data_IF_908564532341
#
_entry.id   IF_908564532341
#
_cell.length_a   1.000
_cell.length_b   1.000
_cell.length_c   1.000
_cell.angle_alpha   90.00
_cell.angle_beta   90.00
_cell.angle_gamma   90.00
#
_symmetry.space_group_name_H-M   'P 1'
#
loop_
_entity.id
_entity.type
_entity.pdbx_description
1 polymer ?
#
# COMPACT_ATOMS: atom_id res chain seq x y z
N UNK A 1 -14.47 -7.53 -19.40
CA UNK A 1 -12.92 -8.53 -20.09
C UNK A 1 -12.50 -9.19 -19.66
N UNK A 2 -11.96 -9.55 -17.90
CA UNK A 2 -11.97 -10.96 -17.53
C UNK A 2 -12.91 -12.04 -18.01
N UNK A 3 -14.41 -11.59 -17.84
CA UNK A 3 -15.34 -12.50 -18.22
C UNK A 3 -15.63 -13.14 -19.18
N UNK A 4 -15.02 -13.07 -20.06
CA UNK A 4 -14.76 -13.43 -21.63
C UNK A 4 -13.70 -13.84 -22.03
N UNK A 5 -12.39 -13.62 -20.99
CA UNK A 5 -11.26 -14.88 -20.99
C UNK A 5 -11.59 -16.04 -20.30
N UNK A 6 -12.48 -15.46 -19.09
CA UNK A 6 -12.56 -17.00 -18.64
C UNK A 6 -13.41 -17.68 -19.46
N UNK A 7 -14.68 -17.47 -20.18
CA UNK A 7 -15.26 -18.43 -20.97
C UNK A 7 -14.25 -18.74 -22.14
N UNK A 8 -13.69 -18.18 -22.74
CA UNK A 8 -12.45 -18.58 -24.07
C UNK A 8 -11.57 -19.38 -23.61
N UNK A 9 -11.32 -19.30 -22.50
CA UNK A 9 -9.52 -19.72 -22.06
C UNK A 9 -10.16 -20.75 -20.32
N UNK A 10 -11.14 -20.60 -19.89
CA UNK A 10 -11.24 -21.63 -18.90
C UNK A 10 -11.30 -21.23 -17.41
N UNK A 11 -11.75 -20.91 -16.29
CA UNK A 11 -12.04 -20.63 -14.74
C UNK A 11 -10.27 -20.79 -14.52
N UNK A 12 -9.67 -21.52 -14.51
CA UNK A 12 -8.13 -21.84 -14.06
C UNK A 12 -7.30 -20.71 -14.73
N UNK A 13 -7.44 -20.26 -15.95
CA UNK A 13 -6.41 -19.45 -16.32
C UNK A 13 -6.62 -17.51 -15.68
N UNK A 14 -8.02 -17.33 -15.35
CA UNK A 14 -8.03 -16.33 -15.05
C UNK A 14 -8.25 -16.25 -13.62
N UNK A 15 -8.37 -17.31 -12.56
CA UNK A 15 -8.17 -17.54 -11.44
C UNK A 15 -7.08 -16.15 -10.06
N UNK A 16 -5.77 -16.21 -11.02
CA UNK A 16 -5.12 -15.32 -10.55
C UNK A 16 -5.43 -13.84 -10.53
N UNK A 17 -6.09 -13.09 -11.46
CA UNK A 17 -6.48 -12.05 -12.48
C UNK A 17 -7.70 -12.22 -11.60
N UNK A 18 -8.88 -12.75 -10.95
CA UNK A 18 -9.92 -12.62 -10.38
C UNK A 18 -9.43 -12.47 -8.75
N UNK A 19 -8.22 -13.12 -7.97
CA UNK A 19 -7.42 -12.99 -6.75
C UNK A 19 -7.06 -11.66 -6.45
N UNK A 20 -6.52 -10.82 -7.96
CA UNK A 20 -5.97 -10.12 -7.77
C UNK A 20 -7.20 -8.37 -7.50
N UNK A 21 -8.09 -8.68 -8.46
CA UNK A 21 -9.33 -8.18 -8.25
C UNK A 21 -10.01 -8.03 -6.74
N UNK A 22 -10.09 -9.20 -6.52
CA UNK A 22 -10.93 -9.40 -4.85
C UNK A 22 -9.67 -8.73 -4.19
N UNK A 23 -8.78 -8.68 -3.95
CA UNK A 23 -7.64 -8.32 -3.39
C UNK A 23 -7.99 -6.64 -3.12
N UNK A 24 -7.73 -6.14 -4.24
CA UNK A 24 -8.21 -4.36 -4.52
C UNK A 24 -9.61 -3.93 -3.62
N UNK A 25 -10.73 -4.91 -3.62
CA UNK A 25 -11.32 -4.81 -3.53
C UNK A 25 -11.23 -4.91 -1.46
N UNK A 26 -11.06 -5.74 -0.92
CA UNK A 26 -10.69 -6.74 0.47
C UNK A 26 -9.76 -4.88 0.75
N UNK A 27 -8.64 -4.52 0.17
CA UNK A 27 -7.74 -3.48 0.26
C UNK A 27 -8.68 -2.52 0.88
N UNK A 28 -9.77 -2.14 0.16
CA UNK A 28 -10.46 -0.89 0.41
C UNK A 28 -11.09 -0.62 1.64
N UNK A 29 -11.66 -2.05 1.88
CA UNK A 29 -12.37 -2.49 3.30
C UNK A 29 -11.27 -2.52 5.00
N UNK A 30 -10.60 -3.15 4.26
CA UNK A 30 -9.53 -3.08 5.29
C UNK A 30 -8.67 -1.30 5.45
N UNK A 31 -8.64 -0.88 4.93
CA UNK A 31 -8.44 1.17 4.77
C UNK A 31 -8.95 1.41 5.35
N UNK A 32 -10.55 1.55 5.30
CA UNK A 32 -11.72 1.84 5.74
C UNK A 32 -11.59 1.41 7.55
N UNK A 33 -11.64 0.00 7.54
CA UNK A 33 -11.38 -0.66 8.78
C UNK A 33 -10.22 0.02 9.83
N UNK A 34 -9.03 0.40 9.06
CA UNK A 34 -8.37 0.86 9.55
C UNK A 34 -8.07 2.53 10.37
N UNK A 35 -8.37 3.44 9.30
CA UNK A 35 -8.90 4.49 9.44
C UNK A 35 -9.87 4.42 10.76
N UNK A 36 -10.76 3.74 10.81
CA UNK A 36 -11.57 3.43 12.01
C UNK A 36 -11.11 2.90 13.39
N UNK A 37 -10.33 2.60 13.51
CA UNK A 37 -9.59 1.40 14.31
C UNK A 37 -8.62 2.26 15.48
N UNK A 38 -8.75 1.73 16.56
CA UNK A 38 -8.12 2.56 18.17
C UNK A 38 -6.61 2.60 17.57
N UNK A 39 -6.03 2.04 17.12
CA UNK A 39 -4.63 2.32 16.61
C UNK A 39 -4.41 3.40 15.81
N UNK A 40 -4.91 3.58 14.80
CA UNK A 40 -4.85 4.61 13.61
C UNK A 40 -5.11 5.72 14.37
N UNK A 41 -6.01 5.78 15.31
CA UNK A 41 -7.13 7.40 15.71
C UNK A 41 -5.66 7.73 16.63
N UNK A 42 -5.26 6.90 18.04
CA UNK A 42 -4.38 7.15 18.89
C UNK A 42 -2.78 7.28 18.81
N UNK A 43 -2.34 6.48 17.57
CA UNK A 43 -1.09 6.02 17.67
C UNK A 43 -0.57 7.06 16.43
N UNK A 44 -1.09 7.18 15.38
CA UNK A 44 -0.93 7.92 14.01
C UNK A 44 -1.28 9.38 14.26
N UNK A 45 0.73 9.78 13.78
CA UNK A 45 0.68 11.08 13.72
C UNK A 45 -0.15 12.03 12.88
N UNK A 46 -0.25 13.42 12.70
CA UNK A 46 -0.82 14.24 11.77
C UNK A 46 0.25 14.23 10.80
N UNK A 47 -0.54 14.70 9.47
CA UNK A 47 0.09 15.11 8.49
C UNK A 47 0.07 13.96 6.81
N UNK A 48 -0.16 12.73 7.49
CA UNK A 48 -0.02 11.90 6.21
C UNK A 48 -1.16 11.24 6.31
N UNK A 49 -1.84 11.42 5.32
CA UNK A 49 -2.99 10.37 4.50
C UNK A 49 -2.36 8.72 4.10
N UNK A 50 -2.77 7.67 4.30
CA UNK A 50 -2.00 6.25 4.02
C UNK A 50 -2.97 5.55 3.61
N UNK A 51 -2.87 5.11 2.24
CA UNK A 51 -3.61 3.98 2.06
C UNK A 51 -2.96 2.96 1.78
N UNK A 52 -2.83 1.82 2.15
CA UNK A 52 -2.31 0.44 2.16
C UNK A 52 -3.24 -0.79 1.42
N UNK A 53 -2.95 -1.34 0.16
CA UNK A 53 -2.71 -2.16 -1.06
C UNK A 53 -2.46 -3.55 0.32
N UNK A 54 -3.22 -4.30 -0.14
CA UNK A 54 -2.93 -5.72 0.92
C UNK A 54 -3.10 -6.97 -0.21
N UNK A 55 -2.00 -8.03 -0.54
CA UNK A 55 -1.79 -8.30 -2.08
C UNK A 55 -1.41 -9.82 -1.24
N UNK A 56 -2.22 -10.66 -2.38
CA UNK A 56 -2.02 -11.97 -2.29
C UNK A 56 -1.03 -12.82 -2.51
N UNK A 57 -0.21 -13.53 -2.03
CA UNK A 57 0.89 -14.06 -2.50
C UNK A 57 0.56 -15.27 -3.42
N UNK A 58 1.16 -15.08 -4.73
CA UNK A 58 0.71 -16.18 -5.64
C UNK A 58 -0.39 -15.63 -6.54
N UNK A 59 -1.21 -14.61 -5.95
CA UNK A 59 -1.84 -13.97 -7.33
C UNK A 59 -1.09 -13.26 -7.77
N UNK A 60 -0.49 -12.19 -7.46
CA UNK A 60 0.26 -10.85 -7.80
C UNK A 60 2.22 -11.59 -8.45
N UNK A 61 2.44 -10.67 -9.60
CA UNK A 61 3.45 -10.97 -10.05
C UNK A 61 4.79 -11.28 -8.71
N UNK A 62 5.83 -11.82 -8.91
CA UNK A 62 6.95 -11.34 -7.98
C UNK A 62 7.42 -10.38 -7.72
N UNK A 63 7.71 -9.44 -6.74
CA UNK A 63 8.19 -8.42 -6.34
C UNK A 63 9.79 -9.08 -5.92
N UNK A 64 11.07 -8.35 -6.86
CA UNK A 64 11.88 -8.72 -5.92
C UNK A 64 12.40 -7.38 -4.24
N UNK A 65 12.31 -8.15 -3.59
CA UNK A 65 12.33 -7.33 -2.10
C UNK A 65 13.50 -5.90 -2.76
N UNK A 66 13.38 -4.58 -1.93
CA UNK A 66 13.82 -3.97 -2.26
C UNK A 66 14.25 -3.32 -0.54
N UNK A 67 15.78 -3.12 -0.25
CA UNK A 67 15.90 -2.66 1.07
C UNK A 67 16.49 -1.02 0.76
N UNK A 68 15.47 0.04 1.40
CA UNK A 68 14.88 0.83 1.61
C UNK A 68 15.32 1.82 2.81
N UNK A 69 15.95 2.64 3.86
CA UNK A 69 15.51 3.38 4.68
C UNK A 69 14.78 4.27 4.49
N UNK A 70 13.34 4.19 5.06
CA UNK A 70 12.59 4.71 5.09
C UNK A 70 12.63 5.98 6.06
N UNK A 71 12.00 7.62 5.70
CA UNK A 71 12.32 8.51 7.07
C UNK A 71 11.13 7.96 8.41
N UNK A 72 11.54 8.14 9.65
CA UNK A 72 10.93 8.29 10.95
C UNK A 72 9.53 7.93 10.89
N UNK A 73 9.25 9.03 9.93
CA UNK A 73 7.50 9.09 9.79
C UNK A 73 6.74 8.13 9.16
N UNK A 74 7.39 7.70 8.21
CA UNK A 74 6.69 6.54 6.99
C UNK A 74 6.91 5.47 7.81
N UNK A 75 8.01 4.97 8.56
CA UNK A 75 7.98 4.18 9.11
C UNK A 75 7.45 3.53 10.16
N UNK A 76 6.77 5.18 11.26
CA UNK A 76 5.87 4.95 12.03
C UNK A 76 4.05 4.85 11.30
N UNK A 77 4.01 4.63 10.71
CA UNK A 77 2.91 4.54 9.57
C UNK A 77 2.62 2.87 9.24
N UNK A 78 3.64 2.61 8.42
CA UNK A 78 3.67 1.34 8.23
C UNK A 78 3.67 0.45 9.49
N UNK A 79 4.53 0.04 10.55
CA UNK A 79 4.21 -0.35 11.87
C UNK A 79 2.94 -0.16 12.65
N UNK A 80 2.27 0.76 12.50
CA UNK A 80 1.08 0.75 13.26
C UNK A 80 -0.19 0.33 12.24
N UNK A 81 0.06 0.50 11.54
CA UNK A 81 -0.70 -0.13 10.21
C UNK A 81 -0.79 -1.61 10.56
N UNK A 82 0.65 -2.45 10.50
CA UNK A 82 1.31 -4.15 10.71
C UNK A 82 0.48 -4.44 12.13
N UNK A 83 0.91 -3.79 12.83
CA UNK A 83 -0.01 -3.78 14.38
C UNK A 83 -1.46 -4.13 13.92
N UNK A 84 -2.15 -3.00 13.51
CA UNK A 84 -3.62 -3.47 13.15
C UNK A 84 -4.00 -4.24 12.58
N UNK A 85 -3.39 -4.41 11.81
CA UNK A 85 -3.76 -6.00 10.66
C UNK A 85 -3.04 -7.55 11.19
N UNK A 86 -2.13 -7.17 11.90
CA UNK A 86 -2.30 -8.61 12.73
C UNK A 86 -2.97 -8.64 13.83
N UNK A 87 -3.40 -7.81 14.40
CA UNK A 87 -4.91 -7.84 15.34
C UNK A 87 -5.55 -8.82 14.85
N UNK A 88 -6.01 -8.23 13.59
CA UNK A 88 -7.56 -9.32 13.20
C UNK A 88 -7.32 -10.33 12.48
N UNK A 89 -5.88 -10.67 11.49
CA UNK A 89 -5.88 -11.45 10.83
C UNK A 89 -4.25 -11.97 11.36
N UNK A 90 -4.54 -12.80 12.50
CA UNK A 90 -3.45 -13.85 13.29
C UNK A 90 -3.14 -14.93 12.18
N UNK A 91 -1.67 -15.38 12.44
CA UNK A 91 -1.18 -16.65 11.38
C UNK A 91 -0.99 -16.00 10.10
N UNK A 92 -1.03 -14.59 9.71
CA UNK A 92 -0.26 -13.71 8.60
C UNK A 92 1.05 -12.91 8.69
N UNK A 93 1.56 -13.29 7.80
CA UNK A 93 2.95 -12.55 7.65
C UNK A 93 2.45 -11.27 7.19
N UNK A 94 3.25 -10.11 6.90
CA UNK A 94 3.06 -9.07 5.84
C UNK A 94 4.61 -8.83 5.33
N UNK A 95 4.76 -8.18 4.41
CA UNK A 95 6.14 -7.64 3.72
C UNK A 95 5.75 -6.75 2.90
N UNK A 96 6.22 -5.73 3.17
CA UNK A 96 6.08 -4.47 2.43
C UNK A 96 6.78 -4.36 1.19
N UNK A 97 6.37 -4.17 -0.08
CA UNK A 97 7.08 -3.99 -1.87
C UNK A 97 7.35 -2.65 -1.97
N UNK A 98 8.03 -1.70 -1.27
CA UNK A 98 8.45 -0.70 -1.77
C UNK A 98 8.43 0.02 -2.89
N UNK A 99 9.01 -0.74 -3.64
CA UNK A 99 9.32 -0.07 -5.24
C UNK A 99 7.64 -0.19 -5.81
N UNK A 100 6.65 -0.72 -5.12
CA UNK A 100 5.40 -0.44 -5.71
C UNK A 100 4.75 1.12 -5.23
N UNK A 101 5.48 1.14 -4.11
CA UNK A 101 5.49 2.68 -3.63
C UNK A 101 5.18 3.75 -4.38
N UNK A 102 4.05 4.89 -3.68
CA UNK A 102 4.25 5.94 -4.62
C UNK A 102 3.35 7.32 -3.68
N UNK A 103 3.64 8.26 -3.43
CA UNK A 103 3.36 9.52 -2.54
C UNK A 103 3.22 10.61 -3.25
N UNK A 104 2.36 11.82 -2.60
CA UNK A 104 2.01 12.95 -3.21
C UNK A 104 2.78 13.70 -2.11
N UNK A 105 3.44 14.70 -2.75
CA UNK A 105 4.23 15.34 -1.89
C UNK A 105 4.28 17.14 -2.13
N UNK A 106 3.88 17.70 -1.55
CA UNK A 106 3.57 18.95 -1.26
C UNK A 106 4.91 19.52 -0.46
N UNK A 107 5.73 20.26 -2.17
CA UNK A 107 6.87 21.24 -1.84
C UNK A 107 6.56 22.88 -2.07
N UNK A 108 7.73 23.55 -1.60
CA UNK A 108 7.28 25.00 -1.73
C UNK A 108 8.71 25.64 -2.52
N UNK A 109 8.46 25.94 -3.58
CA UNK A 109 9.07 26.61 -4.82
C UNK A 109 9.39 28.21 -4.70
N UNK A 110 10.13 28.86 -5.14
CA UNK A 110 10.17 30.19 -5.13
C UNK A 110 8.79 30.97 -6.05
N UNK A 111 8.27 29.97 -6.74
CA UNK A 111 7.18 30.73 -7.44
C UNK A 111 5.80 30.11 -7.31
N UNK A 112 5.96 29.29 -6.17
CA UNK A 112 4.65 29.05 -5.23
C UNK A 112 4.51 27.53 -4.83
N UNK A 113 3.61 26.83 -4.29
CA UNK A 113 3.35 25.22 -3.73
C UNK A 113 2.99 24.76 -5.09
N UNK A 114 3.29 23.74 -5.10
CA UNK A 114 3.39 21.87 -6.01
C UNK A 114 3.34 20.84 -5.37
N UNK A 115 2.58 19.73 -6.05
CA UNK A 115 2.08 18.55 -5.42
C UNK A 115 2.83 17.80 -6.16
N UNK A 116 3.67 16.82 -5.87
CA UNK A 116 4.45 15.90 -6.60
C UNK A 116 4.05 14.65 -6.37
N UNK A 117 3.47 13.88 -7.80
CA UNK A 117 3.30 12.71 -7.59
C UNK A 117 4.55 12.02 -7.98
N UNK A 118 5.27 11.46 -6.88
CA UNK A 118 6.40 10.47 -7.21
C UNK A 118 6.41 8.95 -6.51
N UNK A 119 7.55 8.37 -7.29
CA UNK A 119 7.59 7.19 -6.39
C UNK A 119 8.05 6.76 -4.64
N UNK A 120 7.81 5.96 -4.00
CA UNK A 120 8.34 5.92 -3.11
C UNK A 120 9.79 6.21 -2.58
N UNK A 121 10.44 5.84 -3.57
CA UNK A 121 11.81 5.97 -4.12
C UNK A 121 12.26 7.25 -4.21
N UNK A 122 11.84 7.74 -5.43
CA UNK A 122 11.62 9.34 -5.54
C UNK A 122 11.31 10.45 -3.52
N UNK A 123 10.24 9.62 -3.13
CA UNK A 123 10.15 10.45 -1.74
C UNK A 123 11.20 10.62 -0.79
N UNK A 124 11.54 9.34 -0.85
CA UNK A 124 12.79 9.41 -0.10
C UNK A 124 14.03 10.30 -0.05
N UNK A 125 14.46 10.40 -1.48
CA UNK A 125 15.50 11.28 -1.91
C UNK A 125 15.04 12.78 -1.63
N UNK A 126 13.86 12.84 -1.87
CA UNK A 126 13.43 14.35 -1.99
C UNK A 126 13.60 14.74 -0.36
N UNK A 127 13.12 13.93 0.50
CA UNK A 127 12.74 14.53 2.16
C UNK A 127 14.19 14.50 2.48
N UNK A 128 15.30 14.45 1.84
CA UNK A 128 16.54 14.83 2.54
C UNK A 128 16.46 16.34 2.40
N UNK A 129 16.07 17.30 1.58
CA UNK A 129 16.00 18.50 1.15
C UNK A 129 14.80 19.99 1.92
#
# INVERSE_FOLDING_TARGET
MISKLKTECGSQFTNKLEGMFKDIELSKEINESFKQSSQARTKLPSGIEMSVHVLTTGYWPTYPPMDVRLPHELNVYQDIFKEFYLSKYSGRRLMWQNSLGHCVLKAEFPKGRKELAVSLFQTVVLMLF
#
